data_IF_513053177880
#
_entry.id   IF_513053177880
#
_cell.length_a   1.000
_cell.length_b   1.000
_cell.length_c   1.000
_cell.angle_alpha   90.00
_cell.angle_beta   90.00
_cell.angle_gamma   90.00
#
_symmetry.space_group_name_H-M   'P 1'
#
loop_
_entity.id
_entity.type
_entity.pdbx_description
1 polymer ?
#
# COMPACT_ATOMS: atom_id res chain seq x y z
N UNK A 1 -21.05 7.84 3.58
CA UNK A 1 -20.47 6.19 3.14
C UNK A 1 -19.81 6.10 4.11
N UNK A 2 -19.39 4.54 3.99
CA UNK A 2 -19.06 3.97 5.33
C UNK A 2 -17.36 4.46 5.62
N UNK A 3 -16.63 4.74 4.74
CA UNK A 3 -15.47 5.50 5.11
C UNK A 3 -15.43 6.69 6.38
N UNK A 4 -16.31 7.43 6.33
CA UNK A 4 -16.60 8.87 6.81
C UNK A 4 -17.59 7.91 8.56
N UNK A 5 -17.70 6.81 8.56
CA UNK A 5 -18.51 6.52 9.94
C UNK A 5 -17.15 6.04 11.21
N UNK A 6 -17.42 6.63 12.17
CA UNK A 6 -16.54 6.35 12.93
C UNK A 6 -17.03 5.18 13.52
N UNK A 7 -18.13 4.01 13.34
CA UNK A 7 -18.13 2.97 13.92
C UNK A 7 -17.84 1.83 13.61
N UNK A 8 -17.96 2.15 11.83
CA UNK A 8 -17.28 0.87 10.90
C UNK A 8 -15.67 1.60 11.08
N UNK A 9 -15.30 2.56 11.54
CA UNK A 9 -13.67 2.30 11.68
C UNK A 9 -13.00 1.31 12.10
N UNK A 10 -13.43 0.96 13.43
CA UNK A 10 -13.08 -0.05 14.17
C UNK A 10 -13.32 -1.68 13.48
N UNK A 11 -13.84 -1.83 12.68
CA UNK A 11 -13.43 -2.87 11.61
C UNK A 11 -12.62 -3.12 11.20
N UNK A 12 -11.67 -2.27 10.64
CA UNK A 12 -10.34 -2.28 10.12
C UNK A 12 -9.30 -2.51 11.24
N UNK A 13 -9.48 -2.62 12.69
CA UNK A 13 -8.55 -3.17 13.13
C UNK A 13 -7.55 -2.18 13.77
N UNK A 14 -6.50 -2.49 15.01
CA UNK A 14 -5.23 -2.14 14.63
C UNK A 14 -5.16 -1.12 15.40
N UNK A 15 -4.29 0.08 14.78
CA UNK A 15 -3.62 1.64 15.43
C UNK A 15 -4.59 2.51 14.40
N UNK A 16 -5.45 1.94 13.53
CA UNK A 16 -6.07 2.55 12.46
C UNK A 16 -6.97 3.64 13.79
N UNK A 17 -7.38 3.45 14.91
CA UNK A 17 -8.82 3.93 15.20
C UNK A 17 -7.93 4.87 16.17
N UNK A 18 -6.81 5.11 16.43
CA UNK A 18 -5.88 6.42 16.79
C UNK A 18 -5.66 7.48 16.35
N UNK A 19 -5.69 6.75 15.32
CA UNK A 19 -5.14 8.10 14.16
C UNK A 19 -6.16 9.61 14.18
N UNK A 20 -5.89 10.41 13.98
CA UNK A 20 -6.54 11.41 13.68
C UNK A 20 -7.97 10.91 12.29
N UNK A 21 -9.35 11.28 12.26
CA UNK A 21 -10.16 10.73 10.95
C UNK A 21 -9.79 10.84 9.49
N UNK A 22 -8.98 12.06 9.71
CA UNK A 22 -8.64 12.38 7.89
C UNK A 22 -7.34 11.73 7.72
N UNK A 23 -6.54 11.23 8.56
CA UNK A 23 -5.41 10.53 8.09
C UNK A 23 -5.55 9.11 7.89
N UNK A 24 -6.51 8.61 9.26
CA UNK A 24 -7.05 7.13 9.26
C UNK A 24 -7.55 6.46 7.62
N UNK A 25 -8.79 7.67 7.02
CA UNK A 25 -9.20 7.64 6.05
C UNK A 25 -7.93 7.65 4.91
N UNK A 26 -7.04 8.26 4.88
CA UNK A 26 -5.54 8.26 3.86
C UNK A 26 -4.72 7.18 4.13
N UNK A 27 -4.65 6.36 5.13
CA UNK A 27 -4.25 5.38 5.46
C UNK A 27 -5.42 4.29 4.70
N UNK A 28 -6.53 4.12 5.00
CA UNK A 28 -7.60 3.22 4.30
C UNK A 28 -7.42 2.98 2.64
N UNK A 29 -7.81 4.45 2.47
CA UNK A 29 -7.76 4.26 0.75
C UNK A 29 -6.34 4.29 0.38
N UNK A 30 -5.31 4.17 0.52
CA UNK A 30 -4.03 3.75 0.42
C UNK A 30 -3.45 2.46 0.51
N UNK A 31 -4.07 1.96 1.76
CA UNK A 31 -4.32 -0.24 1.83
C UNK A 31 -5.13 -0.43 0.58
N UNK A 32 -6.16 0.49 0.36
CA UNK A 32 -7.15 -0.58 0.02
C UNK A 32 -6.67 -0.58 -1.64
N UNK A 33 -5.86 0.55 -2.09
CA UNK A 33 -5.04 0.76 -3.23
C UNK A 33 -4.48 -0.11 -4.00
N UNK A 34 -3.39 -0.35 -2.45
CA UNK A 34 -2.44 -1.48 -2.37
C UNK A 34 -3.01 -3.00 -2.80
N UNK A 35 -4.17 -2.80 -1.72
CA UNK A 35 -4.34 -4.40 -2.06
C UNK A 35 -4.93 -5.01 -3.53
N UNK A 36 -5.76 -4.04 -3.79
CA UNK A 36 -6.61 -3.95 -5.02
C UNK A 36 -4.97 -4.20 -6.15
N UNK A 37 -3.89 -3.57 -6.22
CA UNK A 37 -2.85 -3.95 -6.91
C UNK A 37 -1.66 -5.20 -7.03
N UNK A 38 -2.16 -5.43 -5.64
CA UNK A 38 -1.77 -6.89 -5.42
C UNK A 38 -2.60 -7.63 -6.12
N UNK A 39 -3.82 -7.61 -5.62
CA UNK A 39 -4.72 -8.54 -6.17
C UNK A 39 -4.99 -9.03 -7.38
N UNK A 40 -4.65 -7.80 -8.90
CA UNK A 40 -4.45 -7.85 -9.99
C UNK A 40 -3.00 -8.37 -10.32
N UNK A 41 -2.32 -7.84 -9.84
CA UNK A 41 -1.05 -8.31 -10.04
C UNK A 41 -1.07 -10.15 -9.93
N UNK A 42 -1.36 -10.45 -8.93
CA UNK A 42 -1.40 -12.04 -8.45
C UNK A 42 -1.79 -12.84 -9.76
N UNK A 43 -3.24 -12.19 -10.32
CA UNK A 43 -4.01 -12.75 -10.86
C UNK A 43 -3.40 -12.50 -12.49
N UNK A 44 -2.21 -12.17 -12.60
CA UNK A 44 -1.49 -11.39 -13.95
C UNK A 44 -2.32 -10.39 -15.04
N UNK A 45 -3.44 -9.61 -14.22
CA UNK A 45 -4.19 -8.45 -14.88
C UNK A 45 -3.09 -7.44 -14.68
N UNK A 46 -2.69 -7.53 -13.94
CA UNK A 46 -1.03 -6.10 -13.76
C UNK A 46 0.11 -6.65 -14.03
N UNK A 47 0.93 -6.19 -15.09
CA UNK A 47 2.70 -6.81 -15.28
C UNK A 47 3.40 -5.80 -14.62
N UNK A 48 4.69 -6.52 -14.16
CA UNK A 48 5.65 -5.51 -13.63
C UNK A 48 5.93 -3.76 -14.26
N UNK A 49 5.38 -3.84 -15.70
CA UNK A 49 5.81 -2.36 -15.99
C UNK A 49 4.62 -1.70 -15.81
N UNK A 50 3.45 -2.11 -16.22
CA UNK A 50 2.64 -1.08 -15.30
C UNK A 50 1.57 -1.01 -13.66
N UNK A 51 2.25 -2.30 -12.88
CA UNK A 51 2.45 -1.53 -11.94
C UNK A 51 3.57 -0.99 -11.43
N UNK A 52 4.56 -0.58 -11.89
CA UNK A 52 5.45 0.30 -12.20
C UNK A 52 5.19 1.74 -12.39
N UNK A 53 4.35 1.94 -13.36
CA UNK A 53 3.76 3.13 -13.66
C UNK A 53 3.02 3.67 -12.92
N UNK A 54 2.20 3.15 -12.40
CA UNK A 54 1.30 2.95 -11.38
C UNK A 54 1.63 3.37 -9.78
N UNK A 55 2.67 2.84 -9.69
CA UNK A 55 3.62 3.44 -8.45
C UNK A 55 4.27 4.32 -8.43
N UNK A 56 4.98 4.73 -9.84
CA UNK A 56 5.39 5.68 -10.03
C UNK A 56 4.43 7.25 -9.59
N UNK A 57 3.31 7.07 -9.82
CA UNK A 57 2.22 8.06 -9.76
C UNK A 57 1.40 8.13 -8.21
N UNK A 58 1.62 6.85 -7.66
CA UNK A 58 1.34 6.91 -6.20
C UNK A 58 2.45 7.33 -5.22
N UNK A 59 3.68 7.45 -5.74
CA UNK A 59 4.57 7.78 -4.42
C UNK A 59 4.80 9.16 -4.73
N UNK A 60 4.41 9.69 -5.93
CA UNK A 60 4.91 11.42 -6.53
C UNK A 60 3.89 12.13 -4.93
N UNK A 61 2.97 11.28 -3.76
CA UNK A 61 2.24 11.72 -3.00
C UNK A 61 2.74 11.67 -2.47
N UNK A 62 2.89 12.48 -1.18
CA UNK A 62 3.15 12.49 0.36
C UNK A 62 2.42 11.26 1.06
N UNK A 63 1.05 11.07 0.46
CA UNK A 63 0.17 10.16 1.33
C UNK A 63 0.35 8.69 0.82
N UNK A 64 1.01 8.23 -0.30
CA UNK A 64 1.52 6.94 -0.69
C UNK A 64 2.69 6.69 -0.22
N UNK A 65 3.95 7.61 -0.20
CA UNK A 65 5.33 7.34 0.78
C UNK A 65 4.97 7.51 2.39
N UNK A 66 4.66 7.88 2.71
CA UNK A 66 4.04 7.76 4.19
C UNK A 66 3.52 6.07 4.76
N UNK A 67 2.21 5.84 3.73
CA UNK A 67 1.94 4.55 3.74
C UNK A 67 2.87 3.65 3.44
N UNK A 68 3.63 3.58 2.52
CA UNK A 68 4.66 2.57 2.69
C UNK A 68 5.74 2.80 3.71
N UNK A 69 5.88 4.03 3.97
CA UNK A 69 7.27 3.95 4.92
C UNK A 69 6.58 3.34 6.54
N UNK A 70 5.32 3.43 6.26
CA UNK A 70 4.85 3.11 7.88
C UNK A 70 4.06 1.58 7.57
N UNK A 71 3.66 0.66 6.63
CA UNK A 71 3.17 -0.60 6.58
C UNK A 71 4.34 -1.86 5.91
N UNK A 72 5.17 -0.59 5.48
CA UNK A 72 6.40 -1.99 4.76
C UNK A 72 6.44 -3.04 5.37
N UNK A 73 7.01 -2.98 6.66
CA UNK A 73 7.16 -3.99 7.30
C UNK A 73 6.22 -5.47 7.21
N UNK A 74 5.13 -4.64 7.78
CA UNK A 74 3.62 -5.80 8.03
C UNK A 74 3.92 -6.21 6.36
N UNK A 75 3.89 -5.69 5.51
CA UNK A 75 3.73 -6.23 3.61
C UNK A 75 4.69 -7.31 3.56
N UNK A 76 5.90 -6.98 4.08
CA UNK A 76 6.99 -8.12 3.80
C UNK A 76 6.80 -8.89 4.88
N UNK A 77 6.16 -9.35 6.20
CA UNK A 77 6.27 -10.55 6.78
C UNK A 77 4.83 -10.95 6.44
N UNK A 78 3.53 -10.26 5.85
CA UNK A 78 2.82 -10.92 5.25
C UNK A 78 2.80 -11.66 3.79
N UNK A 79 3.82 -11.49 3.08
CA UNK A 79 3.87 -11.60 1.83
C UNK A 79 5.08 -12.73 2.03
N UNK A 80 6.16 -12.88 3.06
CA UNK A 80 6.92 -13.90 3.42
C UNK A 80 6.29 -15.22 3.70
N UNK A 81 5.18 -15.02 4.36
CA UNK A 81 4.08 -15.89 5.00
C UNK A 81 3.36 -16.45 3.69
N UNK A 82 2.78 -16.18 2.85
CA UNK A 82 2.51 -16.42 1.27
C UNK A 82 3.16 -17.16 0.79
N UNK A 83 2.73 -18.46 0.48
CA UNK A 83 3.72 -19.84 -0.63
C UNK A 83 3.29 -18.88 -2.09
N UNK A 84 4.09 -17.90 -2.31
CA UNK A 84 3.64 -17.32 -4.09
C UNK A 84 4.93 -16.64 -3.82
N UNK A 85 6.07 -16.91 -4.63
CA UNK A 85 7.12 -15.67 -4.70
C UNK A 85 6.58 -14.56 -5.97
N UNK A 86 5.54 -14.85 -6.28
CA UNK A 86 4.91 -13.47 -7.53
C UNK A 86 4.48 -12.48 -5.65
N UNK A 87 4.32 -13.18 -4.93
CA UNK A 87 3.51 -12.30 -3.88
C UNK A 87 4.82 -11.25 -3.21
N UNK A 88 5.97 -12.16 -3.46
CA UNK A 88 7.31 -11.66 -2.77
C UNK A 88 7.81 -10.57 -4.32
N UNK A 89 7.40 -10.74 -5.50
CA UNK A 89 7.84 -9.84 -6.25
C UNK A 89 7.19 -8.38 -6.32
N UNK A 90 6.11 -9.27 -5.92
CA UNK A 90 5.00 -7.69 -5.85
C UNK A 90 5.71 -6.70 -4.60
N UNK A 91 6.24 -6.74 -3.41
CA UNK A 91 6.52 -6.28 -2.49
C UNK A 91 8.26 -5.44 -2.88
N UNK A 92 9.04 -6.36 -3.59
CA UNK A 92 9.90 -5.71 -4.20
C UNK A 92 10.28 -4.64 -5.51
N UNK A 93 9.26 -4.79 -5.69
CA UNK A 93 8.87 -3.72 -7.33
C UNK A 93 8.38 -2.48 -6.41
N UNK A 94 7.42 -2.50 -5.50
CA UNK A 94 6.93 -1.76 -4.06
C UNK A 94 8.12 -1.03 -3.52
N UNK A 95 8.99 -1.34 -2.80
CA UNK A 95 9.94 -1.31 -2.35
C UNK A 95 10.86 -0.14 -3.04
N UNK A 96 11.48 -0.98 -4.45
CA UNK A 96 12.33 -0.60 -5.46
C UNK A 96 11.82 0.89 -5.68
N UNK A 97 10.33 1.10 -6.38
CA UNK A 97 9.53 1.92 -6.54
C UNK A 97 9.71 3.58 -5.39
N UNK A 98 8.85 3.01 -4.20
CA UNK A 98 9.21 3.58 -3.31
C UNK A 98 11.05 4.49 -2.91
N UNK A 99 11.85 3.19 -3.11
CA UNK A 99 13.42 4.01 -2.53
C UNK A 99 13.83 4.99 -3.57
N UNK A 100 13.14 4.69 -5.08
CA UNK A 100 13.83 5.71 -6.02
C UNK A 100 12.77 7.05 -6.10
N UNK A 101 11.52 6.90 -5.46
CA UNK A 101 10.74 8.22 -5.28
C UNK A 101 11.34 9.15 -4.33
N UNK A 102 11.77 8.41 -3.12
CA UNK A 102 12.25 9.24 -1.68
C UNK A 102 13.06 9.87 -2.11
N UNK A 103 14.58 8.84 -2.94
CA UNK A 103 16.13 9.77 -3.12
C UNK A 103 16.07 10.39 -4.26
N UNK A 104 14.73 10.70 -5.02
CA UNK A 104 15.06 11.86 -6.34
C UNK A 104 14.29 13.34 -5.76
N UNK A 105 14.10 12.60 -4.51
CA UNK A 105 13.54 14.85 -3.77
C UNK A 105 14.56 14.87 -2.21
N UNK A 106 15.29 13.79 -2.30
CA UNK A 106 16.02 14.15 -1.33
C UNK A 106 17.68 14.97 -1.98
#
# INVERSE_FOLDING_TARGET
MAIHDSDLRMCWGGGLAALPQEEARQVMFAGLIVTWWHSCYIVKDLNDEQLSMTLDVFFSGEVGKRYWRENRSFWTALMAAASSGRSGRFVTLVDARYQHAVTRNA
#
